data_IF_756911926413
#
_entry.id   IF_756911926413
#
_cell.length_a   1.000
_cell.length_b   1.000
_cell.length_c   1.000
_cell.angle_alpha   90.00
_cell.angle_beta   90.00
_cell.angle_gamma   90.00
#
_symmetry.space_group_name_H-M   'P 1'
#
loop_
_entity.id
_entity.type
_entity.pdbx_description
1 polymer ?
#
# COMPACT_ATOMS: atom_id res chain seq x y z
N UNK A 1 -8.78 -9.57 -16.61
CA UNK A 1 -9.13 -9.13 -15.13
C UNK A 1 -7.72 -8.70 -14.48
N UNK A 2 -7.49 -7.60 -13.61
CA UNK A 2 -6.66 -7.27 -13.13
C UNK A 2 -6.89 -6.89 -11.31
N UNK A 3 -5.48 -7.13 -10.68
CA UNK A 3 -5.47 -6.99 -9.68
C UNK A 3 -4.08 -5.51 -8.96
N UNK A 4 -4.39 -5.21 -8.45
CA UNK A 4 -3.34 -4.73 -7.61
C UNK A 4 -2.70 -5.42 -6.49
N UNK A 5 -1.40 -5.06 -6.13
CA UNK A 5 -0.33 -5.80 -5.32
C UNK A 5 0.61 -4.63 -4.80
N UNK A 6 0.21 -3.95 -3.69
CA UNK A 6 1.09 -2.96 -3.08
C UNK A 6 1.75 -3.82 -1.43
N UNK A 7 2.66 -2.91 -0.96
CA UNK A 7 3.56 -3.98 -0.35
C UNK A 7 3.98 -2.17 1.27
N UNK A 8 4.25 -2.53 2.52
CA UNK A 8 4.58 -1.96 3.29
C UNK A 8 6.47 -2.30 2.83
N UNK A 9 7.29 -1.45 3.46
CA UNK A 9 8.59 -2.03 3.68
C UNK A 9 9.16 -3.35 4.66
N UNK A 10 8.39 -4.01 5.23
CA UNK A 10 8.76 -5.16 6.12
C UNK A 10 9.66 -6.03 5.26
N UNK A 11 10.28 -6.55 5.77
CA UNK A 11 11.62 -7.38 5.26
C UNK A 11 10.99 -8.80 4.67
N UNK A 12 10.38 -9.12 5.01
CA UNK A 12 9.21 -10.52 3.82
C UNK A 12 8.50 -10.35 2.86
N UNK A 13 8.38 -8.75 2.61
CA UNK A 13 7.49 -8.12 2.05
C UNK A 13 7.40 -8.95 0.35
N UNK A 14 9.41 -8.37 0.28
CA UNK A 14 9.02 -9.00 -1.57
C UNK A 14 9.06 -10.64 -1.96
N UNK A 15 9.43 -11.41 -0.50
CA UNK A 15 9.34 -12.81 -0.68
C UNK A 15 7.88 -12.78 -0.79
N UNK A 16 7.00 -12.91 -0.31
CA UNK A 16 5.55 -12.83 0.13
C UNK A 16 4.90 -12.17 -1.28
N UNK A 17 4.90 -11.06 -1.54
CA UNK A 17 4.97 -10.49 -3.27
C UNK A 17 5.22 -11.21 -4.39
N UNK A 18 6.54 -12.07 -4.14
CA UNK A 18 6.96 -13.04 -5.28
C UNK A 18 5.80 -14.18 -5.55
N UNK A 19 5.65 -14.90 -4.04
CA UNK A 19 4.79 -15.76 -3.99
C UNK A 19 3.07 -15.55 -4.92
N UNK A 20 2.35 -14.25 -4.33
CA UNK A 20 1.23 -13.85 -4.41
C UNK A 20 1.50 -13.38 -5.48
N UNK A 21 2.48 -12.59 -6.44
CA UNK A 21 2.42 -12.38 -7.80
C UNK A 21 2.36 -13.48 -8.87
N UNK A 22 3.00 -14.44 -8.41
CA UNK A 22 2.97 -16.15 -9.31
C UNK A 22 2.14 -16.57 -9.46
N UNK A 23 1.60 -16.84 -7.94
CA UNK A 23 0.44 -17.11 -8.16
C UNK A 23 -1.23 -16.88 -8.63
N UNK A 24 -1.61 -15.32 -8.95
CA UNK A 24 -2.48 -14.85 -9.36
C UNK A 24 -1.88 -15.05 -10.98
N UNK A 25 -0.86 -14.42 -11.53
CA UNK A 25 -0.78 -14.99 -13.01
C UNK A 25 -0.72 -16.07 -13.06
N UNK A 26 -0.32 -17.26 -12.38
CA UNK A 26 -0.54 -18.26 -12.66
C UNK A 26 -2.24 -18.86 -12.98
N UNK A 27 -3.25 -17.91 -12.20
CA UNK A 27 -4.33 -18.30 -11.98
C UNK A 27 -4.96 -17.06 -13.70
N UNK A 28 -4.20 -16.67 -14.43
CA UNK A 28 -4.52 -16.12 -15.39
C UNK A 28 -5.20 -14.24 -14.85
N UNK A 29 -4.79 -14.01 -14.00
CA UNK A 29 -5.06 -12.53 -13.26
C UNK A 29 -3.62 -11.87 -13.96
N UNK A 30 -3.70 -10.32 -14.40
CA UNK A 30 -2.98 -9.82 -14.81
C UNK A 30 -2.62 -8.80 -13.40
N UNK A 31 -1.76 -8.28 -13.37
CA UNK A 31 -1.04 -7.75 -12.36
C UNK A 31 -0.43 -6.51 -12.54
N UNK A 32 -0.37 -5.81 -11.42
CA UNK A 32 -0.35 -4.34 -11.14
C UNK A 32 0.75 -4.40 -10.02
N UNK A 33 1.90 -4.31 -9.88
CA UNK A 33 2.14 -4.34 -9.01
C UNK A 33 3.25 -2.95 -8.57
N UNK A 34 2.57 -1.99 -7.53
CA UNK A 34 3.30 -0.66 -7.11
C UNK A 34 4.16 -0.84 -5.90
N UNK A 35 4.76 -2.33 -5.73
CA UNK A 35 5.96 -1.81 -4.87
C UNK A 35 5.76 -1.19 -3.91
N UNK A 36 6.71 -0.24 -3.15
CA UNK A 36 6.30 0.23 -1.72
C UNK A 36 5.56 1.66 -1.79
N UNK A 37 4.15 0.96 -1.35
CA UNK A 37 2.74 1.91 -1.04
C UNK A 37 2.22 1.91 0.68
N UNK A 38 1.54 3.05 0.56
CA UNK A 38 0.77 3.04 1.26
C UNK A 38 -0.64 2.21 1.86
N UNK A 39 -1.36 1.84 2.62
CA UNK A 39 -2.69 1.56 2.29
C UNK A 39 -3.40 2.10 1.58
N UNK A 40 -3.83 3.43 1.80
CA UNK A 40 -4.44 4.46 0.85
C UNK A 40 -3.95 4.95 -0.67
N UNK A 41 -2.48 4.55 -0.51
CA UNK A 41 -2.35 4.74 -2.12
C UNK A 41 -2.66 3.31 -2.61
N UNK A 42 -2.56 2.02 -2.25
CA UNK A 42 -3.02 0.59 -3.08
C UNK A 42 -4.60 0.82 -3.39
N UNK A 43 -5.20 1.77 -2.15
CA UNK A 43 -6.81 1.69 -2.45
C UNK A 43 -7.00 2.23 -3.93
N UNK A 44 -6.36 3.76 -3.84
CA UNK A 44 -6.53 4.30 -5.05
C UNK A 44 -6.72 4.03 -6.42
N UNK A 45 -5.03 3.06 -6.01
CA UNK A 45 -4.25 2.24 -7.25
C UNK A 45 -5.81 1.13 -7.94
N UNK A 46 -6.68 0.91 -7.17
CA UNK A 46 -7.14 -0.27 -8.04
C UNK A 46 -8.53 0.89 -8.21
N UNK A 47 -9.11 1.33 -7.76
CA UNK A 47 -9.98 2.36 -8.73
C UNK A 47 -9.46 2.76 -9.66
N UNK A 48 -8.21 3.88 -9.70
CA UNK A 48 -7.48 4.23 -10.89
C UNK A 48 -7.31 3.00 -12.18
N UNK A 49 -6.74 2.65 -11.69
CA UNK A 49 -6.65 1.04 -12.82
C UNK A 49 -8.20 0.33 -12.99
N UNK A 50 -9.25 0.74 -12.60
CA UNK A 50 -10.68 -0.10 -12.63
C UNK A 50 -10.18 -1.96 -12.60
N UNK A 51 -9.25 -2.03 -11.68
CA UNK A 51 -9.13 -3.18 -10.82
C UNK A 51 -10.19 -4.07 -10.53
N UNK A 52 -10.05 -5.48 -10.49
CA UNK A 52 -11.16 -6.00 -10.04
C UNK A 52 -11.27 -6.18 -8.62
N UNK A 53 -9.63 -5.78 -7.64
CA UNK A 53 -9.54 -5.54 -6.32
C UNK A 53 -8.09 -5.35 -6.19
N UNK A 54 -7.91 -5.45 -5.03
CA UNK A 54 -6.45 -5.54 -4.99
C UNK A 54 -5.78 -6.28 -3.36
N UNK A 55 -4.59 -6.29 -3.09
CA UNK A 55 -3.93 -7.27 -2.28
C UNK A 55 -2.74 -6.23 -1.55
N UNK A 56 -2.91 -5.94 -0.35
CA UNK A 56 -1.63 -5.01 0.15
C UNK A 56 -0.89 -6.16 1.06
N UNK A 57 0.67 -6.28 1.39
CA UNK A 57 0.87 -6.72 2.21
C UNK A 57 1.65 -6.07 3.45
N UNK A 58 0.90 -6.08 4.53
CA UNK A 58 1.29 -5.27 5.07
C UNK A 58 0.98 -6.18 6.76
N UNK A 59 1.36 -5.61 8.05
CA UNK A 59 1.07 -6.46 9.35
C UNK A 59 0.67 -4.68 10.05
N UNK A 60 0.15 -3.76 9.32
CA UNK A 60 0.01 -2.78 10.35
C UNK A 60 0.57 -1.89 11.03
N UNK A 61 0.26 -1.93 12.22
CA UNK A 61 1.22 -1.61 13.52
C UNK A 61 1.76 -3.16 14.13
N UNK A 62 1.99 -3.84 13.66
CA UNK A 62 2.30 -5.02 14.13
C UNK A 62 3.77 -5.27 14.10
N UNK A 63 4.65 -5.84 14.97
CA UNK A 63 5.83 -5.86 15.37
C UNK A 63 6.14 -6.95 13.92
N UNK A 64 7.58 -6.74 13.53
CA UNK A 64 8.16 -6.50 12.42
C UNK A 64 8.48 -8.19 11.73
N UNK A 65 7.79 -9.43 12.82
CA UNK A 65 7.82 -10.75 12.31
C UNK A 65 6.54 -11.24 11.64
N UNK A 66 5.29 -10.39 11.77
CA UNK A 66 4.14 -10.47 11.38
C UNK A 66 4.35 -9.81 9.51
N UNK A 67 3.39 -10.37 9.07
CA UNK A 67 2.71 -9.78 7.95
C UNK A 67 1.62 -10.63 7.48
N UNK A 68 0.72 -9.87 6.84
CA UNK A 68 -0.20 -10.38 5.96
C UNK A 68 -1.02 -9.90 4.65
N UNK A 69 -1.69 -10.38 4.41
CA UNK A 69 -2.49 -9.79 2.98
C UNK A 69 -3.83 -9.42 3.74
N UNK A 70 -3.91 -8.06 3.23
CA UNK A 70 -5.31 -7.07 3.51
C UNK A 70 -5.88 -7.20 1.95
N UNK A 71 -7.40 -8.06 1.78
CA UNK A 71 -7.81 -7.47 0.61
C UNK A 71 -8.85 -6.63 0.06
N UNK A 72 -8.67 -6.08 -0.92
CA UNK A 72 -9.40 -4.48 -1.56
C UNK A 72 -10.69 -5.32 -2.65
N UNK A 73 -11.76 -4.82 -2.40
CA UNK A 73 -12.54 -5.30 -3.76
C UNK A 73 -12.61 -4.09 -4.75
N UNK A 74 -13.13 -4.36 -5.70
CA UNK A 74 -13.33 -3.52 -6.58
C UNK A 74 -13.25 -1.87 -6.51
N UNK A 75 -13.52 -1.27 -5.51
CA UNK A 75 -14.22 0.10 -4.79
C UNK A 75 -12.45 0.61 -3.98
N UNK A 76 -11.93 -0.41 -4.10
CA UNK A 76 -10.54 0.08 -3.30
C UNK A 76 -10.70 -0.06 -1.75
N UNK A 77 -11.91 -0.90 -1.35
CA UNK A 77 -12.67 -0.75 -0.03
C UNK A 77 -11.82 -2.11 0.43
N UNK A 78 -11.68 -2.50 1.69
CA UNK A 78 -11.52 -3.36 2.67
C UNK A 78 -12.73 -4.85 2.56
N UNK A 79 -12.63 -5.70 1.89
CA UNK A 79 -13.73 -6.49 2.16
C UNK A 79 -14.80 -6.37 3.06
N UNK A 80 -15.85 -6.40 3.06
CA UNK A 80 -16.87 -6.29 4.51
C UNK A 80 -16.95 -7.87 4.72
N UNK A 81 -18.20 -8.45 5.81
CA UNK A 81 -17.65 -9.72 6.30
C UNK A 81 -18.58 -10.70 5.75
N UNK A 82 -19.43 -10.40 4.44
CA UNK A 82 -20.07 -11.28 3.64
C UNK A 82 -18.77 -11.50 2.49
N UNK A 83 -18.34 -11.09 1.70
CA UNK A 83 -17.02 -10.69 0.70
C UNK A 83 -15.70 -11.41 1.30
N UNK A 84 -15.82 -11.33 2.53
CA UNK A 84 -14.59 -12.10 3.61
C UNK A 84 -14.74 -13.68 3.96
N UNK A 85 -16.47 -13.63 4.13
CA UNK A 85 -16.67 -15.20 4.38
C UNK A 85 -16.39 -16.03 2.60
N UNK A 86 -16.81 -15.30 1.97
CA UNK A 86 -16.69 -15.77 0.80
C UNK A 86 -15.40 -16.48 0.04
N UNK A 87 -14.56 -15.33 0.60
CA UNK A 87 -12.92 -16.10 0.07
C UNK A 87 -12.42 -17.20 1.13
N UNK A 88 -13.20 -17.12 2.33
CA UNK A 88 -12.70 -18.27 3.26
C UNK A 88 -13.53 -19.58 2.79
N UNK A 89 -15.00 -19.62 2.61
CA UNK A 89 -15.66 -20.28 1.87
C UNK A 89 -14.54 -21.28 0.63
N UNK A 90 -14.48 -20.38 -0.39
CA UNK A 90 -13.69 -20.70 -1.48
C UNK A 90 -12.42 -21.49 -1.06
N UNK A 91 -11.44 -21.04 0.27
CA UNK A 91 -9.94 -21.90 0.40
C UNK A 91 -10.24 -22.67 0.93
N UNK A 92 -11.52 -22.77 1.86
CA UNK A 92 -11.61 -24.00 2.44
C UNK A 92 -11.88 -25.47 1.90
N UNK A 93 -12.60 -25.46 0.75
CA UNK A 93 -13.10 -25.83 -0.70
C UNK A 93 -12.12 -26.20 -1.60
N UNK A 94 -11.45 -25.44 -1.68
CA UNK A 94 -10.13 -25.90 -2.96
C UNK A 94 -10.59 -25.18 -4.02
N UNK A 95 -11.72 -24.46 -4.23
CA UNK A 95 -12.17 -24.22 -5.74
C UNK A 95 -10.92 -22.84 -5.99
N UNK A 96 -9.71 -23.73 -6.55
CA UNK A 96 -8.71 -23.02 -7.18
C UNK A 96 -8.87 -23.57 -8.60
N UNK A 97 -8.98 -22.71 -10.03
CA UNK A 97 -8.70 -22.63 -11.50
C UNK A 97 -7.19 -22.45 -11.58
N UNK A 98 -6.75 -23.13 -12.22
CA UNK A 98 -5.33 -22.45 -12.60
C UNK A 98 -5.13 -22.56 -14.60
N UNK A 99 -4.58 -21.36 -14.90
CA UNK A 99 -4.91 -21.02 -16.04
C UNK A 99 -3.89 -21.85 -17.23
N UNK A 100 -4.40 -22.31 -17.85
CA UNK A 100 -2.96 -22.98 -19.19
C UNK A 100 -1.61 -22.33 -19.15
N UNK A 101 -1.08 -22.63 -20.19
CA UNK A 101 0.68 -21.68 -20.31
C UNK A 101 -0.21 -20.47 -21.89
N UNK A 102 -1.04 -20.79 -22.19
CA UNK A 102 -1.09 -19.36 -22.88
C UNK A 102 -2.28 -18.49 -23.25
N UNK A 103 -3.03 -18.22 -21.39
CA UNK A 103 -4.00 -18.00 -20.87
C UNK A 103 -3.35 -17.23 -19.60
N UNK A 104 -2.20 -17.82 -19.00
CA UNK A 104 -1.40 -17.03 -18.28
C UNK A 104 -1.60 -15.58 -17.82
N UNK A 105 -1.64 -14.88 -16.69
CA UNK A 105 -1.64 -13.26 -16.35
C UNK A 105 -0.49 -12.71 -17.07
N UNK A 106 -0.36 -11.37 -17.26
CA UNK A 106 0.58 -10.81 -17.14
C UNK A 106 0.71 -10.25 -15.62
N UNK A 107 2.28 -9.27 -15.88
CA UNK A 107 2.82 -8.23 -15.02
C UNK A 107 3.61 -7.28 -15.20
N UNK A 108 2.87 -6.36 -14.72
CA UNK A 108 3.28 -4.71 -14.77
C UNK A 108 4.00 -3.89 -13.30
N UNK A 109 4.76 -3.57 -13.31
CA UNK A 109 5.25 -3.03 -12.60
C UNK A 109 4.78 -1.25 -12.78
N UNK A 110 4.74 -0.39 -11.75
CA UNK A 110 4.28 0.75 -12.16
C UNK A 110 4.28 1.38 -10.79
N UNK A 111 5.12 2.52 -10.73
CA UNK A 111 5.88 2.80 -9.20
C UNK A 111 5.60 4.77 -9.36
N UNK A 112 4.37 4.82 -10.25
CA UNK A 112 3.85 6.47 -10.55
C UNK A 112 2.67 6.58 -8.98
N UNK A 113 2.31 5.48 -7.95
CA UNK A 113 1.04 5.59 -7.76
C UNK A 113 1.41 6.53 -6.20
N UNK A 114 2.39 6.30 -5.87
CA UNK A 114 2.70 7.59 -4.38
C UNK A 114 2.23 8.87 -4.97
N UNK A 115 3.33 9.27 -6.38
CA UNK A 115 2.86 10.86 -7.04
C UNK A 115 1.33 10.83 -7.32
N UNK A 116 1.30 10.17 -8.08
CA UNK A 116 -0.72 10.18 -8.40
C UNK A 116 -1.37 10.32 -6.99
N UNK A 117 -0.96 9.99 -5.95
CA UNK A 117 -1.94 9.55 -4.39
C UNK A 117 -1.63 11.20 -4.19
N UNK A 118 -0.50 11.84 -3.87
CA UNK A 118 -0.37 13.22 -3.44
C UNK A 118 -0.87 13.86 -4.87
N UNK A 119 -0.82 13.97 -5.81
CA UNK A 119 -1.52 14.51 -7.11
C UNK A 119 -2.63 14.30 -6.50
N UNK A 120 -3.59 14.09 -5.88
CA UNK A 120 -5.15 13.42 -5.49
C UNK A 120 -5.16 14.37 -4.25
N UNK A 121 -4.56 13.98 -3.14
CA UNK A 121 -4.37 14.96 -2.23
C UNK A 121 -4.47 16.45 -2.59
N UNK A 122 -3.58 16.51 -3.09
CA UNK A 122 -3.51 18.75 -3.63
C UNK A 122 -4.38 19.00 -3.92
N UNK A 123 -4.98 17.91 -5.06
CA UNK A 123 -6.32 18.31 -5.82
C UNK A 123 -7.78 18.28 -5.11
N UNK A 124 -7.91 18.01 -3.65
CA UNK A 124 -8.73 18.23 -2.76
C UNK A 124 -9.26 19.61 -2.87
N UNK A 125 -10.49 20.10 -2.70
CA UNK A 125 -10.99 21.25 -2.63
C UNK A 125 -10.90 21.50 -0.65
N UNK A 126 -10.55 21.03 -0.26
CA UNK A 126 -10.26 20.80 1.70
C UNK A 126 -8.73 21.56 1.65
N UNK A 127 -7.77 20.87 0.61
CA UNK A 127 -6.60 22.06 0.49
C UNK A 127 -6.06 22.61 0.45
N UNK A 128 -5.83 23.76 1.22
CA UNK A 128 -5.22 25.10 0.96
C UNK A 128 -3.89 25.24 0.68
N UNK A 129 -3.30 24.95 -0.47
CA UNK A 129 -1.94 24.77 -0.10
C UNK A 129 -1.32 26.40 0.34
N UNK A 130 -1.78 27.17 -0.44
CA UNK A 130 -1.33 28.66 0.22
C UNK A 130 -1.59 29.13 1.73
N UNK A 131 -2.44 28.86 2.03
CA UNK A 131 -2.86 28.53 3.66
C UNK A 131 -1.74 28.14 4.87
N UNK A 132 -1.62 26.46 4.11
CA UNK A 132 -0.41 25.92 4.69
C UNK A 132 1.16 26.75 4.53
N UNK A 133 1.49 27.16 3.78
CA UNK A 133 2.39 27.78 3.52
C UNK A 133 2.62 28.99 4.23
N UNK A 134 1.61 29.49 4.24
CA UNK A 134 1.77 31.01 4.93
C UNK A 134 1.54 30.45 6.60
N UNK A 135 1.12 29.19 7.23
CA UNK A 135 0.64 29.15 8.59
C UNK A 135 2.32 28.71 8.99
N UNK A 136 3.81 28.43 7.67
CA UNK A 136 4.89 28.48 8.33
C UNK A 136 4.91 26.95 9.39
N UNK A 137 4.55 25.94 9.41
CA UNK A 137 4.40 24.98 9.99
C UNK A 137 6.16 24.47 10.18
N UNK A 138 6.11 24.19 11.62
CA UNK A 138 7.19 23.09 11.71
C UNK A 138 7.00 22.01 12.17
N UNK A 139 7.26 20.47 11.10
CA UNK A 139 6.45 19.19 10.92
C UNK A 139 7.69 18.26 11.95
N UNK A 140 7.89 17.56 12.68
CA UNK A 140 8.46 16.05 12.59
C UNK A 140 7.80 14.56 12.07
N UNK A 141 8.07 14.10 11.41
CA UNK A 141 7.80 13.17 11.05
C UNK A 141 8.86 11.54 11.59
N UNK A 142 7.62 10.67 12.13
CA UNK A 142 8.73 9.46 12.26
C UNK A 142 7.90 8.27 11.40
N UNK A 143 9.06 7.90 10.62
CA UNK A 143 7.87 6.99 9.24
C UNK A 143 8.62 5.31 10.02
N UNK A 144 9.35 4.84 11.09
CA UNK A 144 9.47 3.92 11.47
C UNK A 144 10.81 2.63 10.13
N UNK A 145 11.36 3.45 9.38
CA UNK A 145 11.93 2.88 8.24
C UNK A 145 11.04 1.82 7.70
N UNK A 146 9.65 2.35 7.21
CA UNK A 146 8.66 2.23 6.49
C UNK A 146 8.38 2.83 5.18
N UNK A 147 7.13 2.78 5.10
CA UNK A 147 6.01 3.57 2.76
C UNK A 147 6.17 4.97 3.53
N UNK A 148 6.05 5.43 4.77
CA UNK A 148 5.63 6.48 5.11
C UNK A 148 7.19 7.80 4.54
N UNK A 149 7.99 7.11 5.01
CA UNK A 149 9.21 7.75 4.16
C UNK A 149 9.39 8.02 2.97
N UNK A 150 8.81 7.47 2.10
CA UNK A 150 8.45 7.63 0.74
C UNK A 150 7.58 9.19 0.42
N UNK A 151 6.20 8.92 0.85
CA UNK A 151 4.82 9.66 0.39
C UNK A 151 5.36 10.31 1.26
N UNK A 152 5.60 10.83 2.67
CA UNK A 152 5.38 11.89 3.66
C UNK A 152 6.26 13.18 3.44
N UNK A 153 7.64 12.88 3.32
CA UNK A 153 8.12 14.43 3.10
C UNK A 153 8.07 14.62 1.51
N UNK A 154 7.42 14.24 0.49
CA UNK A 154 7.09 14.59 -1.00
C UNK A 154 6.15 15.83 -0.61
N UNK A 155 4.91 14.68 0.21
CA UNK A 155 3.45 15.39 0.42
C UNK A 155 3.85 16.65 1.10
N UNK A 156 4.60 16.69 2.42
CA UNK A 156 4.85 17.95 2.86
C UNK A 156 6.18 19.20 1.95
N UNK A 157 6.70 18.67 1.67
CA UNK A 157 7.92 19.78 0.79
C UNK A 157 6.56 20.29 -0.79
N UNK A 158 5.51 19.47 -1.24
CA UNK A 158 4.11 20.08 -2.01
C UNK A 158 3.34 20.84 -1.40
N UNK A 159 3.21 20.93 -0.48
CA UNK A 159 2.29 21.64 1.02
C UNK A 159 3.18 22.63 1.21
N UNK A 160 4.59 23.15 0.79
CA UNK A 160 5.19 24.07 1.26
C UNK A 160 6.21 24.29 2.16
N UNK A 161 5.90 22.67 3.22
CA UNK A 161 6.00 22.75 4.36
C UNK A 161 7.66 22.83 4.59
N UNK A 162 8.26 24.30 5.37
CA UNK A 162 9.90 24.06 4.61
C UNK A 162 10.43 23.57 5.90
N UNK A 163 9.93 23.23 7.23
CA UNK A 163 10.55 23.00 8.33
C UNK A 163 10.17 21.65 8.37
N UNK A 164 11.01 20.43 8.10
CA UNK A 164 10.37 19.30 8.35
C UNK A 164 11.40 18.00 8.88
N UNK A 165 11.62 17.81 10.20
CA UNK A 165 12.35 16.62 11.47
C UNK A 165 12.16 15.36 10.78
N UNK A 166 13.21 15.06 10.36
CA UNK A 166 12.88 13.56 9.50
C UNK A 166 13.33 12.14 10.66
N UNK A 167 12.51 11.68 11.34
CA UNK A 167 12.73 10.31 11.62
C UNK A 167 12.52 9.24 10.97
N UNK A 168 13.73 8.23 11.14
CA UNK A 168 13.50 6.99 10.57
C UNK A 168 12.52 6.54 9.32
N UNK A 169 13.40 7.38 8.23
CA UNK A 169 12.64 7.74 6.63
C UNK A 169 13.01 6.92 5.34
N UNK A 170 13.74 5.84 5.94
CA UNK A 170 14.39 5.17 5.02
C UNK A 170 13.45 4.14 5.05
N UNK A 171 13.13 3.43 3.78
CA UNK A 171 11.96 2.17 3.88
C UNK A 171 12.84 0.86 3.51
N UNK A 172 13.66 0.55 4.75
CA UNK A 172 14.63 -0.46 5.12
C UNK A 172 13.87 -1.82 6.06
N UNK A 173 12.33 -1.49 6.28
CA UNK A 173 11.89 -2.28 7.10
C UNK A 173 12.41 -2.86 8.43
N UNK A 174 13.46 -2.28 8.82
CA UNK A 174 14.37 -2.50 9.93
C UNK A 174 13.61 -1.14 10.75
N UNK A 175 12.21 -1.43 11.87
CA UNK A 175 11.50 -0.88 12.48
C UNK A 175 12.44 -0.23 14.06
N UNK A 176 12.49 0.63 14.18
CA UNK A 176 13.59 1.04 14.74
C UNK A 176 13.37 0.81 16.70
N UNK A 177 11.76 1.36 16.28
CA UNK A 177 10.88 0.97 17.80
C UNK A 177 9.69 0.35 17.67
N UNK A 178 9.06 0.40 18.22
CA UNK A 178 7.61 -0.41 18.18
C UNK A 178 6.59 -0.02 16.74
N UNK A 179 6.12 -0.53 16.02
CA UNK A 179 5.31 0.65 14.90
C UNK A 179 4.06 1.13 15.71
N UNK A 180 3.92 0.29 16.54
CA UNK A 180 2.53 0.47 17.32
C UNK A 180 2.36 2.01 18.09
N UNK A 181 1.48 3.09 17.64
CA UNK A 181 2.02 4.66 18.31
C UNK A 181 1.54 4.79 19.35
N UNK A 182 1.99 4.09 20.43
CA UNK A 182 1.58 4.08 21.90
C UNK A 182 2.69 5.16 22.69
N UNK A 183 2.32 5.91 23.17
CA UNK A 183 3.57 7.02 24.42
C UNK A 183 4.73 6.21 24.63
N UNK A 184 4.32 4.67 25.21
CA UNK A 184 5.58 3.79 25.48
C UNK A 184 6.64 3.98 24.03
N UNK A 185 6.25 4.02 22.99
CA UNK A 185 7.09 3.92 21.74
C UNK A 185 7.61 4.87 21.13
N UNK A 186 7.23 5.91 21.38
CA UNK A 186 7.62 7.41 20.58
C UNK A 186 8.63 8.24 21.81
#
# INVERSE_FOLDING_TARGET
NKIVVGRDARISGEMVKNVVVGTLMGMGWDVVDIDLASTPTTELAVTMEGACGGIILTASHNPKQWNALKLLNEHGEFLNAEEGNEVLRIAEAEEFDYADVDHLGSYRKDLTYNQKHIDSVLALDLVDVEAIKKANFRVAIDCVNSVGGIILPELLERLGVKHVEKLYCEPTGNFQHNPEPLEKNL
#
